data_IF_922878884413
#
_entry.id   IF_922878884413
#
_cell.length_a   1.000
_cell.length_b   1.000
_cell.length_c   1.000
_cell.angle_alpha   90.00
_cell.angle_beta   90.00
_cell.angle_gamma   90.00
#
_symmetry.space_group_name_H-M   'P 1'
#
loop_
_entity.id
_entity.type
_entity.pdbx_description
1 polymer ?
#
# COMPACT_ATOMS: atom_id res chain seq x y z
N UNK A 1 -6.06 -9.87 15.51
CA UNK A 1 -5.13 -10.37 14.21
C UNK A 1 -4.07 -10.48 14.42
N UNK A 2 -3.59 -11.51 14.21
CA UNK A 2 -1.93 -11.63 13.42
C UNK A 2 -1.10 -10.19 13.15
N UNK A 3 -0.25 -9.74 13.12
CA UNK A 3 0.07 -8.70 12.97
C UNK A 3 0.63 -9.01 11.67
N UNK A 4 1.41 -9.63 11.34
CA UNK A 4 1.74 -9.94 9.85
C UNK A 4 0.56 -10.20 9.07
N UNK A 5 -0.65 -10.73 9.25
CA UNK A 5 -2.06 -10.32 8.45
C UNK A 5 -2.92 -9.01 8.05
N UNK A 6 -2.13 -7.98 8.97
CA UNK A 6 -2.02 -6.74 9.16
C UNK A 6 -1.36 -5.73 7.63
N UNK A 7 -0.01 -6.05 8.27
CA UNK A 7 1.05 -5.71 7.29
C UNK A 7 0.90 -6.21 6.17
N UNK A 8 0.48 -6.94 5.70
CA UNK A 8 0.06 -7.82 4.33
C UNK A 8 -1.17 -7.22 3.69
N UNK A 9 -2.05 -7.33 4.78
CA UNK A 9 -3.24 -5.76 4.00
C UNK A 9 -3.15 -4.84 3.45
N UNK A 10 -1.88 -4.05 4.20
CA UNK A 10 -1.45 -2.98 4.29
C UNK A 10 -0.77 -2.90 2.43
N UNK A 11 0.04 -4.05 2.92
CA UNK A 11 1.30 -4.18 1.51
C UNK A 11 -0.04 -3.88 0.10
N UNK A 12 -0.74 -4.84 -0.11
CA UNK A 12 -1.82 -5.20 -0.74
C UNK A 12 -2.55 -4.21 -1.31
N UNK A 13 -2.91 -3.59 -0.25
CA UNK A 13 -4.08 -2.36 -0.08
C UNK A 13 -3.06 -1.21 -1.28
N UNK A 14 -1.85 -0.82 -0.96
CA UNK A 14 -1.32 -0.16 -1.23
C UNK A 14 -0.89 -0.36 -3.18
N UNK A 15 -0.28 -1.44 -3.25
CA UNK A 15 -0.76 -2.47 -4.63
C UNK A 15 -1.59 -2.00 -5.40
N UNK A 16 -2.87 -2.38 -5.11
CA UNK A 16 -3.97 -2.39 -5.91
C UNK A 16 -4.54 -0.83 -5.75
N UNK A 17 -3.70 0.11 -5.00
CA UNK A 17 -4.56 1.82 -5.36
C UNK A 17 -3.24 1.79 -6.48
N UNK A 18 -2.61 1.53 -5.88
CA UNK A 18 -1.20 1.81 -7.66
C UNK A 18 -1.90 1.49 -8.91
N UNK A 19 -1.90 0.23 -8.91
CA UNK A 19 -2.29 -0.68 -9.84
C UNK A 19 -3.79 0.29 -10.59
N UNK A 20 -4.62 0.44 -9.55
CA UNK A 20 -5.79 0.98 -9.83
C UNK A 20 -6.15 2.90 -10.18
N UNK A 21 -4.77 3.54 -9.87
CA UNK A 21 -4.95 4.48 -10.44
C UNK A 21 -4.75 5.08 -12.18
N UNK A 22 -4.05 4.30 -12.88
CA UNK A 22 -4.38 4.36 -14.54
C UNK A 22 -5.90 4.37 -14.79
N UNK A 23 -6.83 3.73 -14.28
CA UNK A 23 -8.09 3.62 -14.29
C UNK A 23 -8.86 4.72 -13.80
N UNK A 24 -8.75 4.87 -12.68
CA UNK A 24 -8.76 6.27 -12.00
C UNK A 24 -8.95 7.85 -12.62
N UNK A 25 -7.12 7.61 -13.16
CA UNK A 25 -6.80 8.48 -13.72
C UNK A 25 -7.72 9.10 -15.23
N UNK A 26 -7.85 8.02 -15.72
CA UNK A 26 -8.69 7.99 -17.55
C UNK A 26 -10.04 8.37 -16.94
N UNK A 27 -10.80 8.61 -16.07
CA UNK A 27 -12.00 8.51 -15.57
C UNK A 27 -11.89 10.04 -15.04
N UNK A 28 -11.26 10.55 -14.33
CA UNK A 28 -10.85 11.38 -13.94
C UNK A 28 -10.64 12.46 -15.05
N UNK A 29 -9.66 12.48 -16.34
CA UNK A 29 -9.31 13.17 -16.87
C UNK A 29 -10.06 14.15 -18.06
N UNK A 30 -11.57 13.54 -17.72
CA UNK A 30 -12.75 14.17 -18.29
C UNK A 30 -13.46 15.42 -17.84
N UNK A 31 -12.64 15.49 -16.41
CA UNK A 31 -13.68 16.28 -15.37
C UNK A 31 -12.31 17.50 -14.95
N UNK A 32 -12.21 18.27 -15.43
CA UNK A 32 -11.35 19.46 -15.33
C UNK A 32 -11.32 20.39 -13.92
N UNK A 33 -10.72 19.53 -12.38
CA UNK A 33 -10.44 20.00 -11.24
C UNK A 33 -9.84 19.17 -10.21
N UNK A 34 -9.02 19.52 -9.41
CA UNK A 34 -8.03 18.73 -8.53
C UNK A 34 -8.25 17.72 -8.15
N UNK A 35 -7.79 16.79 -8.72
CA UNK A 35 -8.85 15.07 -8.38
C UNK A 35 -7.86 14.28 -7.45
N UNK A 36 -8.94 13.86 -6.30
CA UNK A 36 -8.63 12.80 -5.50
C UNK A 36 -7.83 11.96 -5.99
N UNK A 37 -7.53 11.56 -7.17
CA UNK A 37 -6.85 10.66 -7.98
C UNK A 37 -5.71 10.64 -7.98
N UNK A 38 -5.08 11.90 -7.99
CA UNK A 38 -3.44 12.21 -7.82
C UNK A 38 -2.93 12.38 -6.55
N UNK A 39 -3.74 12.75 -5.01
CA UNK A 39 -2.94 12.06 -3.89
C UNK A 39 -3.21 10.46 -3.68
N UNK A 40 -3.77 9.46 -4.70
CA UNK A 40 -3.83 7.81 -4.30
C UNK A 40 -2.51 7.77 -5.05
N UNK A 41 -1.64 8.60 -5.44
CA UNK A 41 -0.32 7.37 -5.57
C UNK A 41 0.53 7.89 -4.78
N UNK A 42 0.72 9.07 -4.09
CA UNK A 42 1.94 9.02 -2.67
C UNK A 42 0.79 8.44 -1.58
N UNK A 43 -0.11 8.41 -1.23
CA UNK A 43 -1.04 7.70 -0.59
C UNK A 43 -0.53 5.94 -0.56
N UNK A 44 -1.08 5.43 -2.09
CA UNK A 44 -0.48 4.04 -2.22
C UNK A 44 1.13 3.89 -1.84
N UNK A 45 1.79 4.73 -2.11
CA UNK A 45 3.34 4.51 -1.89
C UNK A 45 3.56 4.70 -0.60
N UNK A 46 2.62 5.28 0.31
CA UNK A 46 2.80 5.38 1.82
C UNK A 46 2.53 3.85 2.32
N UNK A 47 1.53 4.09 1.90
CA UNK A 47 0.55 2.66 2.65
C UNK A 47 1.34 1.64 1.91
N UNK A 48 2.20 1.07 1.02
CA UNK A 48 2.79 -0.09 0.29
C UNK A 48 4.13 -0.39 1.10
N UNK A 49 5.29 0.89 1.26
CA UNK A 49 6.09 0.99 2.24
C UNK A 49 5.74 0.85 3.62
N UNK A 50 4.83 1.10 4.19
CA UNK A 50 4.28 0.96 5.56
C UNK A 50 4.13 -0.20 5.64
N UNK A 51 3.49 -1.42 4.75
CA UNK A 51 3.43 -2.57 4.80
C UNK A 51 4.49 -3.15 4.17
N UNK A 52 5.56 -2.42 3.64
CA UNK A 52 7.17 -3.77 3.36
C UNK A 52 7.19 -3.54 4.64
N UNK A 53 7.78 -2.56 5.23
CA UNK A 53 8.50 -2.47 6.46
C UNK A 53 8.13 -2.85 7.81
N UNK A 54 6.55 -2.55 8.25
CA UNK A 54 6.02 -3.68 9.06
C UNK A 54 6.06 -5.35 8.85
N UNK A 55 6.37 -6.18 7.79
CA UNK A 55 6.36 -7.11 7.47
C UNK A 55 7.96 -7.55 7.71
N UNK A 56 8.93 -6.67 7.42
CA UNK A 56 10.31 -6.69 7.77
C UNK A 56 10.62 -6.34 9.23
N UNK A 57 9.95 -5.70 9.76
CA UNK A 57 10.20 -5.57 11.31
C UNK A 57 9.76 -7.11 11.93
N UNK A 58 8.32 -7.40 11.72
CA UNK A 58 7.63 -8.86 12.12
C UNK A 58 8.85 -10.10 11.82
N UNK A 59 9.43 -10.10 10.15
CA UNK A 59 10.17 -10.86 10.68
C UNK A 59 11.56 -11.29 11.06
N UNK A 60 12.19 -9.70 11.50
CA UNK A 60 13.67 -8.73 12.42
C UNK A 60 13.16 -9.67 13.64
N UNK A 61 11.88 -9.52 14.20
CA UNK A 61 11.02 -9.81 15.57
C UNK A 61 11.10 -11.31 15.69
N UNK A 62 10.44 -12.18 14.49
CA UNK A 62 10.29 -13.77 14.54
C UNK A 62 11.88 -13.43 14.95
N UNK A 63 11.94 -14.77 16.03
CA UNK A 63 13.39 -15.42 16.71
C UNK A 63 13.49 -16.64 15.62
N UNK A 64 14.58 -15.98 14.52
CA UNK A 64 15.53 -17.23 13.98
C UNK A 64 15.17 -18.04 14.85
N UNK A 65 14.84 -19.35 14.42
CA UNK A 65 14.81 -20.76 14.96
C UNK A 65 15.50 -20.65 15.45
N UNK A 66 16.05 -20.76 16.88
CA UNK A 66 17.45 -21.01 17.10
C UNK A 66 17.47 -23.14 17.61
N UNK A 67 18.14 -23.37 16.29
CA UNK A 67 18.73 -24.67 15.90
C UNK A 67 19.92 -24.41 15.42
#
# INVERSE_FOLDING_TARGET
MKPTLVWTTALLAGVAALAAYPVLAQEAGAAAGFHPAQLLVPVGFLVLLSGAAGLFLTWCASPASAE
#
